data_IF_753750959740
#
_entry.id   IF_753750959740
#
_cell.length_a   1.000
_cell.length_b   1.000
_cell.length_c   1.000
_cell.angle_alpha   90.00
_cell.angle_beta   90.00
_cell.angle_gamma   90.00
#
_symmetry.space_group_name_H-M   'P 1'
#
loop_
_entity.id
_entity.type
_entity.pdbx_description
1 polymer ?
#
# COMPACT_ATOMS: atom_id res chain seq x y z
N UNK A 1 2.38 -12.23 -1.73
CA UNK A 1 2.99 -11.91 -2.92
C UNK A 1 4.17 -13.19 -3.14
N UNK A 2 3.86 -13.24 -4.71
CA UNK A 2 4.87 -14.01 -5.27
C UNK A 2 5.79 -13.23 -6.47
N UNK A 3 7.01 -12.99 -6.11
CA UNK A 3 7.78 -11.99 -6.53
C UNK A 3 8.24 -13.27 -8.23
N UNK A 4 8.44 -14.63 -7.65
CA UNK A 4 8.89 -15.16 -9.08
C UNK A 4 7.87 -15.16 -10.48
N UNK A 5 5.98 -15.09 -9.99
CA UNK A 5 5.33 -14.88 -10.79
C UNK A 5 5.09 -13.73 -11.17
N UNK A 6 5.67 -12.14 -10.45
CA UNK A 6 5.63 -11.34 -9.98
C UNK A 6 3.93 -11.18 -10.00
N UNK A 7 3.11 -11.98 -8.80
CA UNK A 7 1.81 -11.73 -8.69
C UNK A 7 1.17 -11.03 -7.21
N UNK A 8 0.00 -10.78 -7.09
CA UNK A 8 0.10 -10.04 -5.46
C UNK A 8 -1.53 -10.74 -5.44
N UNK A 9 -1.90 -11.40 -4.67
CA UNK A 9 -3.30 -12.31 -4.00
C UNK A 9 -3.63 -11.60 -3.15
N UNK A 10 -4.73 -10.49 -3.61
CA UNK A 10 -5.91 -9.38 -2.67
C UNK A 10 -6.94 -10.27 -2.23
N UNK A 11 -6.69 -11.10 -0.89
CA UNK A 11 -7.95 -11.15 -0.31
C UNK A 11 -8.74 -10.31 0.44
N UNK A 12 -9.85 -10.03 -0.32
CA UNK A 12 -11.25 -9.16 0.44
C UNK A 12 -12.14 -10.46 1.59
N UNK A 13 -12.59 -9.90 2.64
CA UNK A 13 -13.02 -10.77 3.66
C UNK A 13 -14.47 -9.70 3.94
N UNK A 14 -15.85 -9.79 3.52
CA UNK A 14 -17.01 -8.95 3.77
C UNK A 14 -17.96 -9.57 5.07
N UNK A 15 -18.14 -8.86 5.91
CA UNK A 15 -18.94 -9.51 6.95
C UNK A 15 -20.37 -8.56 7.10
N UNK A 16 -21.48 -8.95 6.95
CA UNK A 16 -22.68 -8.54 7.86
C UNK A 16 -22.87 -8.26 9.18
N UNK A 17 -21.98 -7.03 9.56
CA UNK A 17 -22.49 -6.30 11.21
C UNK A 17 -24.01 -5.70 11.75
N UNK A 18 -24.86 -6.01 10.80
CA UNK A 18 -26.07 -5.49 10.95
C UNK A 18 -27.11 -6.48 11.33
N UNK A 19 -28.24 -6.41 12.06
CA UNK A 19 -29.03 -7.32 12.16
C UNK A 19 -30.10 -7.60 11.03
N UNK A 20 -30.13 -6.92 10.31
CA UNK A 20 -30.40 -7.56 8.93
C UNK A 20 -30.25 -7.94 7.89
N UNK A 21 -30.93 -9.11 7.31
CA UNK A 21 -30.10 -9.68 6.03
C UNK A 21 -29.94 -9.04 4.88
N UNK A 22 -29.16 -8.83 4.15
CA UNK A 22 -28.40 -8.19 2.98
C UNK A 22 -28.99 -9.19 1.91
N UNK A 23 -30.04 -8.65 0.74
CA UNK A 23 -30.35 -9.18 -0.18
C UNK A 23 -29.59 -9.61 -1.32
N UNK A 24 -28.21 -9.78 -1.03
CA UNK A 24 -27.15 -9.85 -2.10
C UNK A 24 -26.33 -8.70 -2.64
N UNK A 25 -25.76 -8.85 -3.78
CA UNK A 25 -25.15 -7.40 -4.05
C UNK A 25 -24.06 -7.91 -5.31
N UNK A 26 -23.35 -6.75 -5.64
CA UNK A 26 -21.66 -7.05 -6.50
C UNK A 26 -20.84 -6.08 -5.54
N UNK A 27 -19.20 -7.26 -5.06
CA UNK A 27 -17.72 -6.60 -5.00
C UNK A 27 -17.44 -6.35 -6.55
N UNK A 28 -16.79 -4.81 -6.64
CA UNK A 28 -16.41 -4.22 -7.50
C UNK A 28 -15.18 -4.08 -6.98
N UNK A 29 -14.14 -4.38 -7.81
CA UNK A 29 -12.56 -4.34 -7.49
C UNK A 29 -11.87 -3.77 -8.91
N UNK A 30 -11.49 -2.52 -8.42
CA UNK A 30 -11.02 -1.34 -9.67
C UNK A 30 -9.47 -1.39 -9.00
N UNK A 31 -8.57 -1.24 -10.26
CA UNK A 31 -6.96 -1.41 -10.15
C UNK A 31 -6.51 -0.05 -10.52
N UNK A 32 -5.87 0.57 -10.19
CA UNK A 32 -4.94 1.94 -10.44
C UNK A 32 -3.59 1.46 -10.61
N UNK A 33 -2.98 2.14 -11.57
CA UNK A 33 -1.40 1.46 -12.00
C UNK A 33 -1.25 0.27 -13.07
N UNK A 34 0.19 -0.26 -12.31
CA UNK A 34 0.31 -1.28 -13.43
C UNK A 34 -0.03 -2.86 -12.96
N UNK A 35 -1.01 -3.00 -12.50
CA UNK A 35 -1.46 -4.44 -12.12
C UNK A 35 -2.68 -4.77 -13.12
N UNK A 36 -2.53 -5.46 -13.65
CA UNK A 36 -3.81 -6.46 -14.66
C UNK A 36 -4.19 -8.04 -14.07
N UNK A 37 -5.28 -8.22 -14.30
CA UNK A 37 -6.09 -9.50 -13.75
C UNK A 37 -5.03 -10.51 -14.33
N UNK A 38 -4.40 -11.77 -13.24
CA UNK A 38 -3.61 -12.64 -13.52
C UNK A 38 -4.52 -13.79 -14.94
N UNK A 39 -5.62 -13.39 -14.52
CA UNK A 39 -6.54 -14.96 -15.29
C UNK A 39 -7.21 -14.06 -16.80
N UNK A 40 -6.48 -12.68 -17.12
CA UNK A 40 -7.09 -12.00 -18.63
C UNK A 40 -8.55 -11.46 -18.53
N UNK A 41 -8.76 -11.47 -17.12
CA UNK A 41 -10.17 -10.88 -16.76
C UNK A 41 -10.32 -9.32 -17.28
N UNK A 42 -11.12 -8.54 -17.14
CA UNK A 42 -11.22 -6.97 -17.49
C UNK A 42 -10.99 -6.19 -16.15
N UNK A 43 -10.38 -5.35 -16.22
CA UNK A 43 -9.76 -4.54 -15.11
C UNK A 43 -10.54 -4.32 -13.88
N UNK A 44 -12.05 -4.63 -14.42
CA UNK A 44 -13.03 -4.04 -13.21
C UNK A 44 -13.70 -6.05 -12.95
N UNK A 45 -13.00 -6.44 -11.73
CA UNK A 45 -13.75 -7.49 -11.57
C UNK A 45 -14.88 -7.24 -10.96
N UNK A 46 -16.25 -7.60 -11.24
CA UNK A 46 -17.33 -8.03 -10.55
C UNK A 46 -17.96 -9.16 -10.40
N UNK A 47 -17.82 -9.44 -8.57
CA UNK A 47 -18.12 -10.60 -8.80
C UNK A 47 -19.74 -10.55 -7.61
N UNK A 48 -20.33 -11.11 -8.17
CA UNK A 48 -21.70 -11.43 -7.20
C UNK A 48 -21.88 -12.16 -5.78
N UNK A 49 -22.54 -11.41 -5.30
CA UNK A 49 -22.05 -11.67 -3.52
C UNK A 49 -23.86 -12.24 -3.47
N UNK A 50 -23.87 -13.39 -2.97
CA UNK A 50 -24.83 -14.13 -2.11
C UNK A 50 -25.84 -13.21 -1.36
N UNK A 51 -27.02 -13.09 -0.72
CA UNK A 51 -27.59 -12.53 0.68
C UNK A 51 -26.55 -13.09 1.74
N UNK A 52 -26.31 -12.14 2.20
CA UNK A 52 -25.47 -12.26 4.06
C UNK A 52 -26.30 -12.04 5.26
N UNK A 53 -26.30 -13.48 5.88
CA UNK A 53 -27.23 -12.86 7.11
C UNK A 53 -26.42 -12.20 7.92
N UNK A 54 -26.96 -12.06 9.16
CA UNK A 54 -25.70 -11.18 10.06
C UNK A 54 -24.97 -12.32 10.39
N UNK A 55 -23.64 -11.51 10.99
CA UNK A 55 -22.66 -12.02 11.35
C UNK A 55 -22.15 -13.34 10.27
N UNK A 56 -22.57 -13.51 9.04
CA UNK A 56 -21.76 -14.25 8.26
C UNK A 56 -21.09 -13.41 6.87
N UNK A 57 -19.76 -14.39 6.79
CA UNK A 57 -18.41 -13.85 6.03
C UNK A 57 -18.80 -14.55 5.07
N UNK A 58 -18.45 -13.58 4.09
CA UNK A 58 -17.73 -14.04 2.63
C UNK A 58 -16.17 -13.69 2.37
N UNK A 59 -15.88 -14.85 1.67
CA UNK A 59 -14.18 -14.41 1.39
C UNK A 59 -14.47 -14.68 -0.07
N UNK A 60 -13.41 -13.49 -0.77
CA UNK A 60 -13.18 -13.08 -1.97
C UNK A 60 -11.44 -12.94 -1.96
N UNK A 61 -10.73 -13.80 -3.07
CA UNK A 61 -9.91 -13.88 -3.51
C UNK A 61 -9.33 -13.48 -5.02
N UNK A 62 -8.69 -12.54 -5.17
CA UNK A 62 -8.07 -12.12 -6.93
C UNK A 62 -6.78 -12.23 -6.83
N UNK A 63 -5.80 -12.77 -8.31
CA UNK A 63 -5.09 -12.65 -8.30
C UNK A 63 -4.60 -11.54 -9.36
N UNK A 64 -3.55 -11.12 -9.30
CA UNK A 64 -3.12 -9.37 -10.39
C UNK A 64 -1.61 -10.17 -10.52
N UNK A 65 -1.48 -9.32 -11.58
CA UNK A 65 0.02 -9.58 -12.14
C UNK A 65 0.46 -8.40 -12.08
N UNK A 66 1.80 -7.70 -11.89
CA UNK A 66 2.16 -7.13 -12.01
C UNK A 66 3.20 -6.54 -13.26
N UNK A 67 2.84 -5.74 -14.07
CA UNK A 67 2.93 -5.00 -15.63
C UNK A 67 4.64 -4.82 -15.63
N UNK A 68 4.89 -3.47 -15.08
CA UNK A 68 6.15 -2.90 -14.69
C UNK A 68 5.95 -2.17 -13.48
N UNK A 69 7.12 -1.72 -12.84
CA UNK A 69 7.56 -0.82 -11.26
C UNK A 69 6.30 0.04 -11.15
N UNK A 70 5.83 -0.20 -10.44
CA UNK A 70 4.93 1.37 -10.02
C UNK A 70 4.19 1.78 -9.17
N UNK A 71 3.54 2.76 -8.27
CA UNK A 71 2.67 2.95 -6.85
C UNK A 71 1.33 2.51 -7.36
N UNK A 72 0.64 0.94 -7.21
CA UNK A 72 -0.38 0.37 -7.50
C UNK A 72 -1.48 0.55 -6.44
N UNK A 73 -2.60 0.97 -6.65
CA UNK A 73 -3.40 1.46 -5.51
C UNK A 73 -5.52 -0.03 -6.24
N UNK A 74 -5.64 -0.40 -5.07
CA UNK A 74 -6.53 -1.14 -5.50
C UNK A 74 -8.35 -0.22 -4.64
N UNK A 75 -8.76 -0.36 -5.72
CA UNK A 75 -10.35 0.12 -5.44
C UNK A 75 -11.64 -0.78 -4.82
N UNK A 76 -11.96 -0.57 -3.58
CA UNK A 76 -12.89 -1.89 -3.67
C UNK A 76 -14.14 -1.41 -3.02
N UNK A 77 -15.47 -1.45 -4.09
CA UNK A 77 -16.55 -0.80 -3.86
C UNK A 77 -17.42 -2.46 -3.97
N UNK A 78 -18.04 -2.44 -2.47
CA UNK A 78 -19.59 -3.21 -2.26
C UNK A 78 -21.03 -2.82 -2.65
N UNK A 79 -21.44 -3.04 -3.72
CA UNK A 79 -22.88 -2.26 -3.63
C UNK A 79 -23.70 -3.73 -3.42
N UNK A 80 -24.65 -3.08 -2.59
CA UNK A 80 -26.06 -4.19 -2.40
C UNK A 80 -27.08 -3.68 -2.54
N UNK A 81 -28.34 -4.31 -3.04
CA UNK A 81 -29.09 -4.31 -3.98
C UNK A 81 -30.18 -4.15 -2.73
N UNK A 82 -30.59 -4.39 -1.32
CA UNK A 82 -31.27 -3.69 -0.41
C UNK A 82 -31.23 -4.50 0.42
N UNK A 83 -31.57 -4.31 1.57
CA UNK A 83 -31.55 -5.28 3.23
C UNK A 83 -33.18 -5.30 3.39
N UNK A 84 -33.67 -6.26 3.70
CA UNK A 84 -35.01 -6.12 4.64
C UNK A 84 -34.55 -6.17 6.14
N UNK A 85 -34.77 -4.99 6.70
CA UNK A 85 -34.91 -4.88 7.77
C UNK A 85 -36.34 -5.79 8.89
N UNK A 86 -35.30 -7.18 9.43
CA UNK A 86 -36.16 -7.83 9.97
C UNK A 86 -36.63 -7.40 11.26
N UNK A 87 -37.59 -6.12 11.36
CA UNK A 87 -37.92 -5.56 12.70
C UNK A 87 -39.22 -5.38 12.58
N UNK A 88 -40.16 -5.52 12.23
CA UNK A 88 -41.77 -5.49 12.36
C UNK A 88 -42.61 -6.69 13.25
N UNK A 89 -41.69 -6.63 14.79
CA UNK A 89 -42.83 -7.25 15.54
C UNK A 89 -44.56 -6.21 15.29
N UNK A 90 -45.49 -7.56 15.57
CA UNK A 90 -46.35 -6.98 14.43
C UNK A 90 -47.17 -5.54 15.22
N UNK A 91 -48.70 -5.74 14.82
CA UNK A 91 -50.01 -5.11 15.23
C UNK A 91 -49.81 -3.46 14.44
N UNK A 92 -50.62 -2.94 13.55
CA UNK A 92 -51.46 -2.47 13.56
C UNK A 92 -52.18 -2.39 11.92
N UNK A 93 -53.43 -2.47 11.86
CA UNK A 93 -54.74 -2.05 11.26
C UNK A 93 -54.41 -1.68 10.12
N UNK A 94 -55.26 -2.34 8.70
CA UNK A 94 -56.14 -2.12 8.17
C UNK A 94 -56.14 -0.52 7.34
N UNK A 95 -56.89 -0.98 6.06
CA UNK A 95 -56.69 0.36 5.27
C UNK A 95 -56.77 1.45 4.65
N UNK A 96 -55.90 1.85 3.21
CA UNK A 96 -55.96 2.97 2.96
C UNK A 96 -55.23 3.29 1.83
N UNK A 97 -55.38 3.50 0.25
CA UNK A 97 -54.87 3.79 -1.04
C UNK A 97 -54.02 5.01 -1.22
N UNK A 98 -52.72 4.85 -1.01
CA UNK A 98 -51.81 5.33 -1.78
C UNK A 98 -50.91 4.68 -2.21
N UNK A 99 -50.53 5.28 -3.86
CA UNK A 99 -49.12 4.98 -4.59
C UNK A 99 -47.97 5.34 -3.32
N UNK A 100 -47.71 4.63 -2.40
CA UNK A 100 -46.49 4.19 -1.97
C UNK A 100 -46.02 3.83 -3.22
N UNK A 101 -44.89 5.12 -3.61
CA UNK A 101 -43.62 4.53 -4.64
C UNK A 101 -42.83 4.17 -3.58
N UNK A 102 -42.58 2.95 -3.15
CA UNK A 102 -42.25 1.87 -3.03
C UNK A 102 -40.65 2.11 -2.52
N UNK A 103 -40.18 2.97 -1.81
CA UNK A 103 -39.06 3.22 -1.34
C UNK A 103 -38.18 2.44 -0.64
N UNK A 104 -38.49 1.45 -1.07
CA UNK A 104 -37.95 0.15 -0.79
C UNK A 104 -36.75 -0.49 -1.38
N UNK A 105 -35.59 0.18 -0.98
CA UNK A 105 -34.39 -0.34 -0.79
C UNK A 105 -33.37 0.18 -2.48
N UNK A 106 -33.40 1.59 -2.20
CA UNK A 106 -31.93 2.06 -2.64
C UNK A 106 -30.82 1.40 -2.63
N UNK A 107 -30.19 1.28 -3.83
CA UNK A 107 -28.90 0.28 -3.81
C UNK A 107 -27.57 1.22 -2.96
N UNK A 108 -27.09 0.34 -1.84
CA UNK A 108 -26.17 1.08 -0.78
C UNK A 108 -24.62 0.61 -1.71
N UNK A 109 -24.25 1.95 -1.80
CA UNK A 109 -22.85 1.54 -2.11
C UNK A 109 -21.80 2.10 -0.96
N UNK A 110 -21.02 0.57 -0.50
CA UNK A 110 -19.50 1.00 0.51
C UNK A 110 -18.59 1.34 -0.74
N UNK A 111 -17.94 2.57 -0.45
CA UNK A 111 -16.77 2.78 -1.14
C UNK A 111 -15.04 2.10 0.26
N UNK A 112 -14.63 1.54 -0.01
CA UNK A 112 -13.53 1.49 0.79
C UNK A 112 -12.65 2.47 0.41
N UNK A 113 -11.44 3.09 1.33
CA UNK A 113 -10.37 3.93 1.13
C UNK A 113 -9.74 3.02 0.38
N UNK A 114 -9.16 3.45 -0.47
CA UNK A 114 -8.39 2.51 -1.64
C UNK A 114 -6.81 2.05 -1.12
N UNK A 115 -6.58 1.22 -1.08
CA UNK A 115 -5.53 0.09 -0.90
C UNK A 115 -4.38 0.62 -1.71
N UNK A 116 -3.94 0.86 -1.07
CA UNK A 116 -2.30 1.29 -1.96
C UNK A 116 -1.14 -0.27 -1.60
N UNK A 117 -0.82 -0.62 -2.44
CA UNK A 117 0.19 -1.78 -2.69
C UNK A 117 1.79 -0.80 -1.79
N UNK A 118 2.35 -1.52 -0.79
CA UNK A 118 3.22 -0.87 -0.21
C UNK A 118 4.57 -1.39 -1.13
N UNK A 119 5.26 -0.25 -1.58
CA UNK A 119 6.59 -0.64 -2.72
C UNK A 119 7.19 -1.64 -1.59
N UNK A 120 7.34 -1.68 -0.54
CA UNK A 120 8.38 -2.58 0.17
C UNK A 120 7.82 -4.03 -0.03
N UNK A 121 6.52 -4.52 -0.70
CA UNK A 121 6.25 -5.31 -1.17
C UNK A 121 6.76 -5.67 -2.34
N UNK A 122 6.90 -4.49 -3.60
CA UNK A 122 7.23 -4.92 -4.89
C UNK A 122 8.65 -4.96 -5.23
N UNK A 123 9.52 -5.02 -3.72
CA UNK A 123 11.06 -4.54 -3.58
C UNK A 123 11.37 -5.58 -3.29
N UNK A 124 12.65 -6.48 -4.05
CA UNK A 124 13.27 -7.59 -3.30
C UNK A 124 14.87 -7.63 -2.39
N UNK A 125 15.43 -7.70 -1.27
CA UNK A 125 16.79 -8.01 -1.09
C UNK A 125 17.41 -8.65 -1.88
N UNK A 126 18.66 -7.52 -2.00
CA UNK A 126 19.53 -7.91 -3.09
C UNK A 126 21.06 -7.51 -2.50
N UNK A 127 21.46 -8.57 -1.92
CA UNK A 127 22.53 -8.85 -0.96
C UNK A 127 23.99 -8.50 -1.87
N UNK A 128 24.71 -7.24 -1.80
CA UNK A 128 26.05 -7.02 -2.52
C UNK A 128 27.14 -7.12 -1.56
N UNK A 129 28.25 -6.66 -2.00
CA UNK A 129 29.69 -6.25 -1.28
C UNK A 129 29.68 -4.69 -1.20
N UNK A 130 30.51 -4.16 -0.45
CA UNK A 130 30.87 -2.76 -0.91
C UNK A 130 31.58 -2.47 -1.55
N UNK A 131 32.26 -3.48 -2.06
CA UNK A 131 33.48 -3.46 -3.54
C UNK A 131 32.18 -2.95 -4.43
N UNK A 132 31.31 -4.05 -4.59
CA UNK A 132 30.35 -4.20 -6.11
C UNK A 132 29.21 -2.80 -6.21
N UNK A 133 29.01 -2.94 -4.71
CA UNK A 133 28.18 -1.48 -4.65
C UNK A 133 28.83 -0.09 -4.86
N UNK A 134 30.11 0.03 -4.55
CA UNK A 134 30.64 1.18 -5.17
C UNK A 134 31.35 1.30 -6.50
N UNK A 135 31.02 0.22 -6.94
CA UNK A 135 31.70 0.24 -8.43
C UNK A 135 30.25 0.47 -8.88
N UNK A 136 28.87 -0.24 -8.68
CA UNK A 136 27.73 0.24 -9.51
C UNK A 136 27.34 1.89 -8.97
N UNK A 137 27.80 2.10 -7.85
CA UNK A 137 26.40 3.65 -7.61
C UNK A 137 26.93 4.66 -8.35
N UNK A 138 28.32 4.88 -9.19
CA UNK A 138 28.71 6.07 -10.05
C UNK A 138 28.22 5.89 -11.35
N UNK A 139 27.27 4.74 -11.80
CA UNK A 139 26.83 4.00 -13.18
C UNK A 139 25.35 3.98 -13.43
N UNK A 140 24.90 4.42 -11.74
CA UNK A 140 23.60 4.87 -12.02
C UNK A 140 23.40 6.23 -11.98
N UNK A 141 22.84 6.67 -13.37
CA UNK A 141 22.65 7.88 -13.81
C UNK A 141 20.91 8.89 -13.31
N UNK A 142 20.49 8.27 -12.60
CA UNK A 142 19.17 8.52 -11.83
C UNK A 142 19.51 8.54 -10.62
N UNK A 143 19.09 9.48 -10.16
CA UNK A 143 19.48 10.23 -8.69
C UNK A 143 18.33 10.96 -8.66
N UNK A 144 17.81 10.61 -6.91
CA UNK A 144 16.67 11.35 -6.03
C UNK A 144 17.09 11.39 -4.54
N UNK A 145 17.03 12.71 -4.09
CA UNK A 145 17.60 12.90 -2.95
C UNK A 145 16.20 13.62 -2.10
N UNK A 146 16.65 13.18 -0.61
CA UNK A 146 15.53 13.43 0.36
C UNK A 146 16.11 13.96 1.75
N UNK A 147 15.81 14.94 2.30
CA UNK A 147 16.74 15.51 3.62
C UNK A 147 15.68 15.42 4.84
N UNK A 148 15.80 15.37 5.97
CA UNK A 148 14.81 15.76 7.29
C UNK A 148 15.65 15.14 8.53
N UNK A 149 14.87 15.37 9.22
CA UNK A 149 15.52 15.54 10.21
C UNK A 149 14.68 14.29 11.35
N UNK A 150 14.97 13.36 12.31
CA UNK A 150 14.58 12.22 13.39
C UNK A 150 15.03 12.94 14.42
N UNK A 151 13.98 12.56 15.59
CA UNK A 151 14.28 12.85 16.58
C UNK A 151 14.68 11.52 17.85
N UNK A 152 15.63 11.29 18.60
CA UNK A 152 16.08 10.66 19.35
C UNK A 152 14.98 10.21 20.42
N UNK A 153 14.29 9.33 20.36
CA UNK A 153 14.09 9.16 21.81
C UNK A 153 12.24 9.45 22.13
N UNK A 154 11.57 10.15 20.94
CA UNK A 154 10.19 10.35 21.47
C UNK A 154 9.40 10.24 20.58
N UNK A 155 9.49 8.44 19.68
CA UNK A 155 8.82 8.05 18.87
C UNK A 155 8.35 9.21 17.93
N UNK A 156 8.67 10.18 17.78
CA UNK A 156 7.61 11.04 16.68
C UNK A 156 8.69 12.35 15.86
N UNK A 157 9.18 10.89 14.94
CA UNK A 157 10.30 11.40 14.09
C UNK A 157 9.38 11.87 12.65
N UNK A 158 9.91 13.22 12.19
CA UNK A 158 9.25 13.42 10.68
C UNK A 158 8.96 12.70 9.69
N UNK A 159 8.58 12.23 8.50
CA UNK A 159 7.76 11.71 7.44
C UNK A 159 9.26 10.49 6.74
N UNK A 160 10.55 11.38 7.35
CA UNK A 160 11.53 10.04 6.84
C UNK A 160 11.32 8.74 8.14
N UNK A 161 10.52 8.94 9.03
CA UNK A 161 10.71 7.58 9.55
C UNK A 161 9.91 6.50 8.76
N UNK A 162 8.65 6.81 8.19
CA UNK A 162 8.22 6.22 7.09
C UNK A 162 8.71 5.61 6.15
N UNK A 163 9.76 6.49 5.73
CA UNK A 163 10.84 5.84 4.56
C UNK A 163 11.97 4.95 5.07
N UNK A 164 12.25 5.38 6.34
CA UNK A 164 13.57 4.81 7.37
C UNK A 164 12.55 3.25 7.52
N UNK A 165 11.51 3.52 8.35
CA UNK A 165 11.14 2.01 8.73
C UNK A 165 10.81 1.20 7.56
N UNK A 166 9.76 2.10 6.40
CA UNK A 166 9.52 1.35 5.48
C UNK A 166 10.78 0.65 4.68
N UNK A 167 11.74 0.89 4.51
CA UNK A 167 13.13 0.86 3.56
C UNK A 167 14.28 -0.05 4.76
N UNK A 168 14.55 -0.11 6.05
CA UNK A 168 15.45 0.06 7.04
C UNK A 168 15.16 -2.16 7.00
N UNK A 169 13.78 -2.53 7.20
CA UNK A 169 13.01 -3.34 7.60
C UNK A 169 12.56 -4.54 6.41
N UNK A 170 13.24 -4.43 5.44
CA UNK A 170 12.84 -5.43 4.25
C UNK A 170 12.42 -3.91 3.64
N UNK A 171 12.07 -4.10 1.77
CA UNK A 171 13.40 -5.27 1.25
C UNK A 171 14.69 -4.70 1.14
N UNK A 172 15.33 -3.58 1.78
CA UNK A 172 16.47 -3.29 1.68
C UNK A 172 17.72 -4.30 2.37
N UNK A 173 18.81 -5.01 1.77
CA UNK A 173 20.10 -5.18 2.45
C UNK A 173 21.00 -4.32 2.51
N UNK A 174 21.08 -4.37 3.70
CA UNK A 174 22.25 -3.77 4.48
C UNK A 174 23.89 -4.32 4.12
N UNK A 175 24.81 -3.27 3.04
CA UNK A 175 25.79 -3.29 2.39
C UNK A 175 26.89 -3.05 3.30
N UNK A 176 26.63 -1.87 4.02
CA UNK A 176 27.68 -0.98 5.07
C UNK A 176 27.93 -0.12 5.87
N UNK A 177 28.16 0.21 7.01
CA UNK A 177 27.76 0.79 8.05
C UNK A 177 29.27 1.42 8.01
N UNK A 178 29.21 2.92 8.06
CA UNK A 178 30.25 3.11 8.71
C UNK A 178 30.19 4.56 9.52
N UNK A 179 31.09 4.30 10.66
CA UNK A 179 30.55 5.41 11.54
C UNK A 179 31.55 6.31 12.01
N UNK A 180 31.50 7.74 12.00
CA UNK A 180 32.80 8.56 11.93
C UNK A 180 32.42 9.39 13.11
N UNK A 181 33.24 8.53 13.85
CA UNK A 181 32.68 9.08 15.95
C UNK A 181 33.26 10.50 16.04
N UNK A 182 34.23 10.84 15.28
CA UNK A 182 35.10 12.73 15.40
C UNK A 182 33.60 13.59 15.09
N UNK A 183 32.73 12.96 14.00
CA UNK A 183 31.88 14.19 13.73
C UNK A 183 30.12 13.73 14.06
N UNK A 184 30.10 12.43 15.01
CA UNK A 184 29.13 12.31 15.49
C UNK A 184 28.03 11.96 14.14
N UNK A 185 28.74 11.10 13.37
CA UNK A 185 28.11 10.98 11.81
C UNK A 185 27.92 9.75 11.73
N UNK A 186 27.50 9.35 10.67
CA UNK A 186 27.55 8.17 9.90
C UNK A 186 26.74 8.07 8.88
N UNK A 187 27.41 6.85 7.65
CA UNK A 187 26.97 6.35 6.27
C UNK A 187 26.47 5.19 6.56
N UNK A 188 25.20 4.86 5.69
CA UNK A 188 24.81 3.64 5.76
C UNK A 188 24.42 3.43 4.13
N UNK A 189 24.73 2.22 3.76
CA UNK A 189 24.77 1.43 2.05
C UNK A 189 23.50 0.35 2.09
N UNK A 190 22.81 0.74 1.62
CA UNK A 190 21.81 -0.36 0.80
C UNK A 190 21.37 -0.54 -0.48
N UNK A 191 21.25 -1.90 -0.63
CA UNK A 191 21.06 -2.05 -2.00
C UNK A 191 19.33 -2.97 -1.84
N UNK A 192 18.69 -2.68 -2.94
CA UNK A 192 17.32 -3.30 -3.18
C UNK A 192 17.31 -3.88 -4.73
N UNK A 193 16.43 -4.76 -5.16
CA UNK A 193 16.11 -4.64 -6.45
C UNK A 193 14.89 -4.53 -6.61
N UNK A 194 13.56 -4.16 -8.20
CA UNK A 194 12.41 -4.55 -8.11
C UNK A 194 12.26 -6.53 -8.48
N UNK A 195 10.78 -6.77 -8.97
CA UNK A 195 10.99 -7.64 -9.54
C UNK A 195 11.19 -8.10 -11.02
N UNK A 196 11.60 -6.65 -11.28
CA UNK A 196 11.94 -6.62 -12.92
C UNK A 196 13.15 -6.64 -12.93
N UNK A 197 14.01 -6.69 -11.80
CA UNK A 197 15.63 -6.58 -11.74
C UNK A 197 16.31 -5.75 -11.80
N UNK A 198 15.34 -4.51 -11.40
CA UNK A 198 16.20 -3.16 -11.81
C UNK A 198 17.00 -2.64 -10.39
N UNK A 199 18.14 -2.50 -10.29
CA UNK A 199 18.12 -2.14 -9.01
C UNK A 199 17.98 -0.65 -8.64
N UNK A 200 18.27 -0.82 -7.00
CA UNK A 200 17.66 0.65 -6.27
C UNK A 200 19.06 0.80 -5.16
N UNK A 201 19.58 1.28 -5.56
CA UNK A 201 21.05 1.63 -4.30
C UNK A 201 20.20 2.98 -3.68
N UNK A 202 20.98 2.48 -1.98
CA UNK A 202 19.80 4.03 -1.49
C UNK A 202 21.47 4.02 -0.24
N UNK A 203 21.92 5.80 -0.39
CA UNK A 203 22.96 5.76 0.39
C UNK A 203 22.33 7.10 1.80
N UNK A 204 22.55 6.81 2.96
CA UNK A 204 22.31 7.57 3.37
C UNK A 204 23.46 7.83 4.56
N UNK A 205 23.79 9.44 4.76
CA UNK A 205 24.29 10.51 5.43
C UNK A 205 23.68 10.83 6.77
N UNK A 206 24.19 10.40 7.70
CA UNK A 206 23.54 10.87 9.12
C UNK A 206 24.54 11.87 10.21
N UNK A 207 24.07 12.98 10.62
CA UNK A 207 24.77 13.31 11.85
C UNK A 207 23.97 13.77 13.02
N UNK A 208 24.26 13.67 14.03
CA UNK A 208 23.54 13.91 15.52
C UNK A 208 23.94 15.00 15.18
N UNK A 209 22.35 15.98 15.63
CA UNK A 209 22.50 17.53 15.82
C UNK A 209 22.93 17.48 17.67
N UNK A 210 23.62 18.86 17.52
CA UNK A 210 24.35 19.37 18.64
C UNK A 210 23.73 18.98 20.04
N UNK A 211 22.06 19.23 19.98
CA UNK A 211 21.84 18.64 21.11
C UNK A 211 21.16 17.15 21.58
N UNK A 212 22.06 16.92 20.68
CA UNK A 212 21.67 14.67 21.37
C UNK A 212 20.67 14.37 20.86
N UNK A 213 19.75 15.19 20.39
CA UNK A 213 18.02 14.93 20.93
C UNK A 213 17.74 14.39 19.23
N UNK A 214 18.19 14.83 18.31
CA UNK A 214 17.75 14.60 16.91
C UNK A 214 19.11 13.98 15.75
N UNK A 215 18.64 13.77 15.02
CA UNK A 215 19.85 13.37 13.95
C UNK A 215 19.43 13.72 12.13
N UNK A 216 20.42 14.80 11.71
CA UNK A 216 20.15 14.93 10.54
C UNK A 216 20.03 14.27 9.53
N UNK A 217 19.46 13.48 8.39
CA UNK A 217 19.80 12.48 7.65
C UNK A 217 19.19 12.83 6.17
N UNK A 218 20.65 12.81 5.28
CA UNK A 218 20.33 12.95 3.86
C UNK A 218 20.18 11.72 3.54
N UNK A 219 19.43 11.24 2.52
CA UNK A 219 18.71 10.02 1.65
C UNK A 219 18.94 10.13 0.12
N UNK A 220 20.52 9.44 -0.31
CA UNK A 220 20.28 9.41 -1.83
C UNK A 220 20.02 8.13 -2.29
N UNK A 221 19.02 8.07 -3.84
CA UNK A 221 18.65 6.84 -3.52
C UNK A 221 18.99 7.12 -5.36
N UNK A 222 19.86 5.76 -5.79
CA UNK A 222 19.82 5.45 -7.20
C UNK A 222 19.51 4.53 -8.41
N UNK A 223 18.91 4.74 -9.12
CA UNK A 223 18.73 3.44 -9.64
C UNK A 223 18.90 3.84 -11.41
N UNK A 224 18.96 2.93 -12.32
CA UNK A 224 19.18 2.71 -13.45
C UNK A 224 17.94 3.14 -14.37
N UNK A 225 16.49 3.03 -13.62
CA UNK A 225 15.23 3.41 -14.20
C UNK A 225 14.66 4.39 -13.58
N UNK A 226 14.16 5.51 -14.00
CA UNK A 226 13.49 6.60 -14.17
C UNK A 226 12.00 6.14 -12.92
N UNK A 227 11.42 5.21 -13.98
CA UNK A 227 10.13 4.95 -13.19
C UNK A 227 10.13 4.67 -11.68
N UNK A 228 11.43 3.64 -11.70
CA UNK A 228 11.63 3.18 -10.05
C UNK A 228 11.55 4.38 -9.42
N UNK A 229 12.75 5.41 -9.40
CA UNK A 229 12.42 6.89 -8.50
C UNK A 229 11.50 7.73 -8.60
N UNK A 230 10.49 7.73 -9.83
CA UNK A 230 9.30 8.02 -9.67
C UNK A 230 8.57 7.73 -8.37
N UNK A 231 8.36 6.11 -9.00
CA UNK A 231 7.26 5.55 -8.27
C UNK A 231 7.45 5.33 -6.59
N UNK A 232 9.45 5.05 -5.94
CA UNK A 232 9.93 5.61 -4.49
C UNK A 232 8.91 6.95 -4.14
N UNK A 233 9.67 8.00 -4.66
CA UNK A 233 9.19 9.15 -4.43
C UNK A 233 7.76 9.73 -4.31
N UNK A 234 6.93 9.17 -5.20
CA UNK A 234 5.25 9.23 -5.04
C UNK A 234 4.66 8.73 -3.41
N UNK A 235 5.41 7.38 -3.49
CA UNK A 235 5.41 6.15 -1.91
C UNK A 235 5.65 7.31 -0.87
N UNK A 236 6.83 8.30 -0.85
CA UNK A 236 7.52 8.99 0.40
C UNK A 236 6.52 10.13 0.57
N UNK A 237 5.85 10.98 -0.32
CA UNK A 237 4.87 11.89 -0.68
C UNK A 237 3.76 11.56 -0.19
N UNK A 238 3.08 10.22 -0.42
CA UNK A 238 1.68 9.70 0.75
C UNK A 238 1.77 9.44 1.98
N UNK A 239 2.89 8.94 2.25
CA UNK A 239 3.70 8.49 3.70
C UNK A 239 3.28 10.23 5.00
N UNK A 240 3.88 11.35 4.08
CA UNK A 240 4.11 12.31 4.57
C UNK A 240 2.31 12.75 4.90
N UNK A 241 1.72 12.76 3.65
CA UNK A 241 0.80 13.52 3.68
C UNK A 241 -0.57 12.51 4.65
N UNK A 242 -0.03 11.11 4.52
CA UNK A 242 -1.50 10.73 6.15
C UNK A 242 -1.17 11.17 7.73
N UNK A 243 -0.18 11.70 7.98
CA UNK A 243 0.31 12.07 9.16
C UNK A 243 -0.13 13.81 9.94
N UNK A 244 -0.19 14.65 8.48
CA UNK A 244 -0.66 15.61 8.75
C UNK A 244 -2.70 16.03 9.02
#
# INVERSE_FOLDING_TARGET
>A
VDATRRSISFKARVVNLMEATLSGGYLRLAVEGALAPANGHPLHLTRKLPGLLSQEKMEHNTEFTLQHFSCCKLHLQVLFTGGTSASADGELQDEGDEAATDTSQLPITLRCLPYQVPLSELLLPCPTTPGAFFHVWPRLQEVQEYMGVHAIGSGQGEPLEGLVSAMHNKPFSLVCRQQLPACASFQECYSAQTWFDQELLLMVFGYAHSNGRAVWCKFVLRSQSREVLQAVGADVQVCSARRA
#
